data_IF_987795310700
#
_entry.id   IF_987795310700
#
_cell.length_a   1.000
_cell.length_b   1.000
_cell.length_c   1.000
_cell.angle_alpha   90.00
_cell.angle_beta   90.00
_cell.angle_gamma   90.00
#
_symmetry.space_group_name_H-M   'P 1'
#
loop_
_entity.id
_entity.type
_entity.pdbx_description
1 polymer ?
#
# COMPACT_ATOMS: atom_id res chain seq x y z
N UNK A 1 0.97 28.37 26.86
CA UNK A 1 1.52 27.04 26.00
C UNK A 1 2.55 27.66 25.97
N UNK A 2 3.21 25.95 26.15
CA UNK A 2 5.20 26.19 26.16
C UNK A 2 5.84 26.03 24.70
N UNK A 3 7.32 26.20 24.57
CA UNK A 3 7.97 25.46 23.08
C UNK A 3 9.20 25.53 23.81
N UNK A 4 9.72 24.29 23.35
CA UNK A 4 10.73 23.84 23.73
C UNK A 4 11.56 23.89 22.73
N UNK A 5 12.70 24.14 22.72
CA UNK A 5 13.80 24.08 21.56
C UNK A 5 14.71 22.60 21.48
N UNK A 6 14.57 21.67 20.65
CA UNK A 6 15.14 20.45 19.76
C UNK A 6 16.46 21.04 18.95
N UNK A 7 17.47 20.94 18.75
CA UNK A 7 18.00 21.68 17.95
C UNK A 7 17.68 23.37 17.45
N UNK A 8 17.27 22.72 16.08
CA UNK A 8 16.74 24.10 15.17
C UNK A 8 15.33 23.90 15.09
N UNK A 9 14.73 23.05 15.56
CA UNK A 9 13.27 22.71 15.95
C UNK A 9 12.37 23.06 16.74
N UNK A 10 11.29 24.23 17.22
CA UNK A 10 10.38 24.25 18.16
C UNK A 10 9.61 23.12 18.36
N UNK A 11 9.37 22.64 19.44
CA UNK A 11 8.47 21.77 19.43
C UNK A 11 7.87 22.36 20.18
N UNK A 12 6.06 22.47 20.26
CA UNK A 12 4.90 22.82 21.52
C UNK A 12 5.02 21.73 22.73
N UNK A 13 5.06 22.34 24.07
CA UNK A 13 4.95 21.49 25.04
C UNK A 13 3.94 21.97 25.54
N UNK A 14 3.47 20.86 26.23
CA UNK A 14 2.37 21.53 27.43
C UNK A 14 3.28 21.93 28.49
N UNK A 15 2.68 23.32 29.34
CA UNK A 15 3.31 23.87 30.45
C UNK A 15 2.66 23.02 31.54
N UNK A 16 3.68 22.05 32.64
CA UNK A 16 3.16 21.92 34.14
C UNK A 16 3.11 22.92 35.02
N UNK A 17 2.51 22.52 35.84
CA UNK A 17 2.32 23.62 37.08
C UNK A 17 3.75 24.60 37.33
N UNK A 18 4.66 24.40 37.32
CA UNK A 18 5.88 24.70 37.71
C UNK A 18 6.56 25.35 36.46
N UNK A 19 5.74 25.56 34.93
CA UNK A 19 6.82 26.24 34.19
C UNK A 19 7.09 25.47 33.45
N UNK A 20 7.84 24.16 34.06
CA UNK A 20 8.77 23.66 32.90
C UNK A 20 8.03 22.69 31.97
N UNK A 21 9.21 23.05 30.73
CA UNK A 21 8.50 22.54 29.24
C UNK A 21 8.74 20.99 29.49
N UNK A 22 8.20 20.05 29.62
CA UNK A 22 8.44 18.94 29.82
C UNK A 22 7.67 18.10 28.10
N UNK A 23 8.81 17.85 27.50
CA UNK A 23 7.73 17.00 26.27
C UNK A 23 7.61 15.80 26.59
N UNK A 24 6.40 14.88 26.56
CA UNK A 24 6.38 13.43 26.97
C UNK A 24 6.62 12.65 24.79
N UNK A 25 7.92 13.25 24.61
CA UNK A 25 8.24 12.96 23.22
C UNK A 25 9.74 11.74 23.89
N UNK A 26 9.58 9.91 23.67
CA UNK A 26 10.35 9.37 23.35
C UNK A 26 11.92 10.09 23.12
N UNK A 27 12.65 10.20 22.99
CA UNK A 27 14.42 10.31 22.88
C UNK A 27 14.64 9.72 21.55
N UNK A 28 14.12 8.54 20.89
CA UNK A 28 14.21 8.18 19.94
C UNK A 28 13.09 9.31 18.65
N UNK A 29 12.16 9.42 18.92
CA UNK A 29 11.15 10.18 18.21
C UNK A 29 11.83 11.79 18.32
N UNK A 30 12.71 12.14 18.86
CA UNK A 30 13.23 13.41 18.81
C UNK A 30 14.55 13.62 17.79
N UNK A 31 15.29 12.36 18.61
CA UNK A 31 16.47 12.41 17.31
C UNK A 31 15.96 12.17 15.97
N UNK A 32 14.76 11.54 15.72
CA UNK A 32 14.36 10.91 14.30
C UNK A 32 13.56 12.13 13.85
N UNK A 33 12.74 13.30 14.14
CA UNK A 33 12.66 14.58 13.81
C UNK A 33 14.01 15.22 13.26
N UNK A 34 15.30 15.71 14.17
CA UNK A 34 16.18 15.91 13.71
C UNK A 34 17.03 15.67 12.84
N UNK A 35 16.98 14.43 12.93
CA UNK A 35 17.42 13.60 11.65
C UNK A 35 17.07 14.20 9.85
N UNK A 36 15.70 13.50 10.20
CA UNK A 36 14.76 14.25 9.38
C UNK A 36 14.21 15.75 8.55
N UNK A 37 14.68 16.02 9.91
CA UNK A 37 14.55 17.92 9.39
C UNK A 37 13.30 18.75 9.10
N UNK A 38 12.77 18.09 9.79
CA UNK A 38 10.77 18.29 9.71
C UNK A 38 10.22 17.25 10.38
N UNK A 39 9.44 18.13 11.29
CA UNK A 39 8.22 17.46 12.26
C UNK A 39 6.89 17.31 11.70
N UNK A 40 7.18 17.01 10.26
CA UNK A 40 5.93 17.05 9.25
C UNK A 40 5.56 15.28 9.18
N UNK A 41 4.56 15.05 9.44
CA UNK A 41 4.42 13.40 9.55
C UNK A 41 3.91 13.24 8.21
N UNK A 42 4.79 12.15 7.18
CA UNK A 42 4.54 12.01 6.29
C UNK A 42 3.06 10.85 6.50
N UNK A 43 2.17 11.04 5.67
CA UNK A 43 1.07 9.66 5.22
C UNK A 43 1.95 8.94 4.80
N UNK A 44 1.31 8.04 5.93
CA UNK A 44 1.47 6.31 6.40
C UNK A 44 1.06 5.43 5.01
N UNK A 45 1.40 4.67 4.20
CA UNK A 45 1.30 4.18 3.02
C UNK A 45 1.19 4.88 2.04
N UNK A 46 0.73 4.03 0.74
CA UNK A 46 0.70 4.10 -0.24
C UNK A 46 0.16 3.22 -1.42
N UNK A 47 -0.84 2.80 -2.29
CA UNK A 47 -0.62 1.80 -3.17
C UNK A 47 0.33 1.92 -4.38
N UNK A 48 1.14 0.54 -4.44
CA UNK A 48 2.33 0.46 -5.37
C UNK A 48 1.69 0.71 -7.25
N UNK A 49 2.79 1.65 -8.02
CA UNK A 49 2.08 1.89 -9.21
C UNK A 49 1.79 0.79 -10.13
N UNK A 50 2.07 -0.23 -9.79
CA UNK A 50 1.86 -1.99 -10.16
C UNK A 50 1.22 -2.57 -10.02
N UNK A 51 0.24 -2.02 -9.42
CA UNK A 51 -1.15 -2.96 -8.79
C UNK A 51 -2.55 -2.43 -9.74
N UNK A 52 -2.47 -2.75 -11.24
CA UNK A 52 -3.49 -3.27 -11.64
C UNK A 52 -4.49 -3.67 -11.04
N UNK A 53 -5.25 -3.38 -10.39
CA UNK A 53 -7.07 -3.77 -10.21
C UNK A 53 -7.73 -4.90 -11.30
N UNK A 54 -7.76 -5.76 -10.69
CA UNK A 54 -8.36 -6.91 -11.60
C UNK A 54 -9.98 -6.57 -11.57
N UNK A 55 -10.26 -5.90 -12.92
CA UNK A 55 -11.53 -5.58 -13.26
C UNK A 55 -12.44 -6.66 -13.57
N UNK A 56 -14.07 -6.41 -13.06
CA UNK A 56 -14.98 -7.56 -13.50
C UNK A 56 -15.08 -7.44 -14.43
N UNK A 57 -14.71 -7.15 -15.82
CA UNK A 57 -14.60 -7.74 -17.36
C UNK A 57 -13.80 -8.55 -17.41
N UNK A 58 -12.38 -8.35 -16.88
CA UNK A 58 -11.18 -9.17 -16.75
C UNK A 58 -11.50 -10.64 -16.15
N UNK A 59 -12.78 -10.56 -15.30
CA UNK A 59 -12.50 -11.69 -14.26
C UNK A 59 -14.26 -12.66 -15.02
N UNK A 60 -14.91 -12.32 -16.08
CA UNK A 60 -16.08 -12.51 -16.46
C UNK A 60 -15.27 -13.06 -17.84
N UNK A 61 -13.63 -12.34 -18.88
CA UNK A 61 -12.99 -13.31 -19.60
C UNK A 61 -12.72 -14.11 -18.80
N UNK A 62 -12.24 -14.10 -17.99
CA UNK A 62 -11.17 -15.40 -17.55
C UNK A 62 -12.05 -16.72 -17.11
N UNK A 63 -13.75 -16.47 -16.97
CA UNK A 63 -14.60 -17.24 -16.90
C UNK A 63 -14.69 -18.28 -18.15
N UNK A 64 -15.04 -17.14 -19.60
CA UNK A 64 -15.25 -17.19 -20.51
C UNK A 64 -14.05 -18.50 -21.29
N UNK A 65 -13.07 -18.02 -20.56
CA UNK A 65 -11.45 -18.78 -21.40
C UNK A 65 -11.86 -20.34 -20.29
N UNK A 66 -12.37 -20.69 -19.19
CA UNK A 66 -11.98 -21.86 -19.02
C UNK A 66 -13.13 -22.59 -18.87
N UNK A 67 -13.64 -22.01 -19.81
CA UNK A 67 -15.52 -22.65 -20.01
C UNK A 67 -15.27 -23.16 -21.57
N UNK A 68 -14.22 -22.54 -22.37
CA UNK A 68 -13.84 -22.92 -23.49
C UNK A 68 -12.83 -23.92 -23.21
N UNK A 69 -12.34 -23.95 -22.20
CA UNK A 69 -10.72 -24.99 -22.02
C UNK A 69 -10.29 -25.13 -20.33
N UNK A 70 -10.91 -25.55 -19.63
CA UNK A 70 -10.27 -25.79 -18.25
C UNK A 70 -9.20 -26.26 -18.13
N UNK A 71 -8.02 -26.85 -19.38
CA UNK A 71 -6.72 -27.40 -18.98
C UNK A 71 -5.43 -25.90 -19.88
N UNK A 72 -6.48 -24.85 -19.71
CA UNK A 72 -5.39 -23.49 -19.98
C UNK A 72 -4.19 -23.58 -18.78
N UNK A 73 -2.97 -23.52 -19.38
CA UNK A 73 -1.98 -23.09 -17.95
C UNK A 73 -2.20 -21.35 -18.37
N UNK A 74 -1.85 -21.11 -16.23
CA UNK A 74 -1.90 -20.25 -16.03
C UNK A 74 -1.40 -18.97 -16.99
N UNK A 75 0.45 -19.49 -17.51
CA UNK A 75 0.74 -18.47 -18.63
C UNK A 75 0.20 -18.20 -19.53
N UNK A 76 -0.54 -19.20 -20.01
CA UNK A 76 -1.80 -18.80 -21.79
C UNK A 76 -2.84 -18.18 -21.23
N UNK A 77 -3.64 -18.07 -20.25
CA UNK A 77 -4.19 -17.21 -19.81
C UNK A 77 -3.90 -15.59 -19.59
N UNK A 78 -2.44 -15.73 -19.15
CA UNK A 78 -1.34 -14.44 -18.70
C UNK A 78 -2.00 -13.82 -20.14
N UNK A 79 -1.33 -14.56 -20.96
CA UNK A 79 -0.87 -14.34 -22.45
C UNK A 79 -2.14 -13.60 -23.43
N UNK A 80 -3.75 -13.77 -22.77
CA UNK A 80 -4.96 -13.84 -23.74
C UNK A 80 -5.05 -12.16 -23.16
N UNK A 81 -5.44 -12.24 -21.56
CA UNK A 81 -5.73 -11.35 -20.76
C UNK A 81 -4.92 -10.07 -21.48
N UNK A 82 -3.28 -10.37 -21.61
CA UNK A 82 -2.80 -9.14 -22.51
C UNK A 82 -3.16 -8.95 -24.01
N UNK A 83 -3.08 -9.95 -24.38
CA UNK A 83 -3.97 -9.68 -25.89
C UNK A 83 -5.08 -8.59 -25.62
N UNK A 84 -5.96 -9.16 -24.99
CA UNK A 84 -7.22 -8.27 -25.02
C UNK A 84 -7.58 -7.05 -23.84
N UNK A 85 -6.93 -6.87 -23.12
CA UNK A 85 -6.75 -6.03 -21.87
C UNK A 85 -5.64 -5.06 -22.19
N UNK A 86 -4.42 -5.36 -23.02
CA UNK A 86 -3.21 -4.75 -22.94
C UNK A 86 -2.78 -4.45 -20.92
N UNK A 87 -3.20 -5.47 -20.66
CA UNK A 87 -2.59 -5.89 -19.28
C UNK A 87 -1.78 -6.76 -19.03
N UNK A 88 -0.08 -6.86 -18.17
CA UNK A 88 0.00 -8.02 -17.65
C UNK A 88 -0.07 -8.16 -16.41
N UNK A 89 -0.87 -9.03 -16.57
CA UNK A 89 -1.33 -9.83 -15.28
C UNK A 89 -0.90 -10.80 -14.17
N UNK A 90 -0.36 -11.29 -13.32
CA UNK A 90 0.49 -11.94 -12.33
C UNK A 90 -0.28 -13.48 -12.69
N UNK A 91 0.11 -14.53 -12.76
CA UNK A 91 -0.28 -15.87 -13.00
C UNK A 91 -0.78 -16.20 -11.65
N UNK A 92 -0.17 -15.48 -10.40
CA UNK A 92 -0.77 -15.59 -8.86
C UNK A 92 -1.67 -15.33 -8.40
N UNK A 93 -2.44 -14.32 -9.55
CA UNK A 93 -3.57 -13.32 -9.66
C UNK A 93 -4.75 -14.10 -10.56
N UNK A 94 -4.36 -14.68 -11.37
CA UNK A 94 -5.04 -15.26 -12.18
C UNK A 94 -5.51 -16.37 -11.28
N UNK A 95 -4.31 -17.52 -10.82
CA UNK A 95 -5.20 -18.61 -9.69
C UNK A 95 -5.93 -18.05 -8.70
N UNK A 96 -5.64 -17.25 -8.49
CA UNK A 96 -6.77 -16.34 -7.15
C UNK A 96 -8.11 -15.93 -7.60
N UNK A 97 -8.28 -16.18 -8.79
CA UNK A 97 -9.80 -15.39 -9.39
C UNK A 97 -9.84 -16.91 -9.82
N UNK A 98 -9.52 -17.65 -10.70
CA UNK A 98 -9.63 -19.28 -11.06
C UNK A 98 -9.99 -20.27 -10.15
N UNK A 99 -9.37 -20.12 -8.79
CA UNK A 99 -9.92 -20.98 -7.59
C UNK A 99 -11.00 -21.10 -7.87
N UNK A 100 -11.92 -20.21 -7.45
CA UNK A 100 -13.37 -19.44 -7.40
C UNK A 100 -14.18 -20.18 -8.18
N UNK A 101 -13.93 -20.47 -9.33
CA UNK A 101 -14.68 -20.95 -10.65
C UNK A 101 -14.67 -22.54 -11.23
N UNK A 102 -13.45 -23.09 -10.32
CA UNK A 102 -13.28 -24.65 -11.10
C UNK A 102 -13.65 -25.37 -9.97
N UNK A 103 -14.06 -25.16 -8.60
CA UNK A 103 -14.77 -25.94 -8.10
C UNK A 103 -16.50 -25.75 -7.44
N UNK A 104 -16.75 -25.82 -8.53
CA UNK A 104 -18.39 -25.95 -8.65
C UNK A 104 -18.38 -26.90 -9.62
#
# INVERSE_FOLDING_TARGET
MGSQRVGRFCVRTQRDETGSCRNHILSTTARNIVKRGSADVKTRGGARAASTKFTLEMEESLVEYQEDNCQYRLEHVSDMLSFDFGVTVSTSRIARSSVTSCLQ
#
